data_IF_292537601901
#
_entry.id   IF_292537601901
#
_cell.length_a   1.000
_cell.length_b   1.000
_cell.length_c   1.000
_cell.angle_alpha   90.00
_cell.angle_beta   90.00
_cell.angle_gamma   90.00
#
_symmetry.space_group_name_H-M   'P 1'
#
loop_
_entity.id
_entity.type
_entity.pdbx_description
1 polymer ?
#
# COMPACT_ATOMS: atom_id res chain seq x y z
N UNK A 1 -2.24 9.20 8.49
CA UNK A 1 -1.20 8.77 9.16
C UNK A 1 -0.75 10.40 9.30
N UNK A 2 -0.46 10.53 10.36
CA UNK A 2 0.11 11.24 11.40
C UNK A 2 1.54 10.81 12.23
N UNK A 3 2.39 11.97 13.08
CA UNK A 3 3.38 11.40 13.84
C UNK A 3 2.91 10.51 14.83
N UNK A 4 2.03 10.61 15.23
CA UNK A 4 1.60 9.77 16.41
C UNK A 4 1.63 8.82 15.77
N UNK A 5 0.79 8.10 14.60
CA UNK A 5 0.33 6.99 13.69
C UNK A 5 1.98 5.87 14.06
N UNK A 6 3.07 6.75 13.20
CA UNK A 6 4.57 6.30 13.17
C UNK A 6 5.10 6.20 14.38
N UNK A 7 4.92 7.06 15.48
CA UNK A 7 5.49 6.67 16.79
C UNK A 7 5.04 5.27 17.48
N UNK A 8 3.50 5.58 17.19
CA UNK A 8 2.56 4.06 17.09
C UNK A 8 3.22 3.09 16.90
N UNK A 9 3.86 3.28 15.72
CA UNK A 9 4.77 1.54 15.59
C UNK A 9 5.97 1.16 16.49
N UNK A 10 6.77 2.31 16.87
CA UNK A 10 7.78 1.88 17.77
C UNK A 10 7.26 1.33 19.14
N UNK A 11 5.95 1.91 19.65
CA UNK A 11 5.36 1.81 21.03
C UNK A 11 4.88 0.54 21.28
N UNK A 12 4.08 0.38 19.98
CA UNK A 12 3.77 -0.96 19.89
C UNK A 12 4.30 -2.62 20.20
N UNK A 13 5.71 -2.14 19.24
CA UNK A 13 6.67 -2.77 19.03
C UNK A 13 7.39 -3.16 20.25
N UNK A 14 7.73 -2.59 21.36
CA UNK A 14 8.16 -2.17 22.75
C UNK A 14 7.04 -3.12 23.46
N UNK A 15 5.49 -2.46 23.33
CA UNK A 15 4.72 -2.98 23.92
C UNK A 15 4.56 -4.85 23.59
N UNK A 16 4.58 -5.10 22.62
CA UNK A 16 5.07 -6.41 22.35
C UNK A 16 6.59 -7.55 23.08
N UNK A 17 7.56 -6.52 23.21
CA UNK A 17 8.66 -7.18 23.85
C UNK A 17 8.57 -6.75 25.45
N UNK A 18 7.89 -6.18 26.00
CA UNK A 18 7.48 -5.86 27.38
C UNK A 18 6.54 -7.40 28.00
N UNK A 19 5.88 -7.49 27.05
CA UNK A 19 4.91 -9.05 27.02
C UNK A 19 5.58 -9.88 27.38
N UNK A 20 6.59 -10.12 26.24
CA UNK A 20 7.40 -11.30 26.33
C UNK A 20 8.65 -11.04 27.67
N UNK A 21 8.74 -10.05 28.26
CA UNK A 21 9.22 -10.08 29.47
C UNK A 21 8.72 -9.88 30.48
N UNK A 22 7.39 -9.82 30.77
CA UNK A 22 6.59 -9.98 31.64
C UNK A 22 6.85 -11.67 32.34
N UNK A 23 6.75 -12.83 31.47
CA UNK A 23 6.85 -14.26 31.53
C UNK A 23 7.87 -14.36 32.68
N UNK A 24 8.03 -15.72 33.47
CA UNK A 24 8.94 -15.77 34.52
C UNK A 24 10.25 -16.32 33.51
N UNK A 25 11.17 -16.00 34.28
CA UNK A 25 12.76 -15.87 33.27
C UNK A 25 13.18 -17.51 32.66
N UNK A 26 13.02 -18.48 33.57
CA UNK A 26 12.55 -19.63 33.26
C UNK A 26 11.94 -20.34 32.31
N UNK A 27 10.89 -19.52 32.04
CA UNK A 27 10.10 -20.30 30.75
C UNK A 27 10.69 -19.21 29.63
N UNK A 28 11.58 -18.34 29.73
CA UNK A 28 12.34 -17.05 28.39
C UNK A 28 12.86 -17.97 27.44
N UNK A 29 12.82 -18.33 26.50
CA UNK A 29 13.88 -18.80 25.57
C UNK A 29 14.49 -17.93 24.87
N UNK A 30 15.63 -17.14 26.07
CA UNK A 30 16.31 -16.50 25.64
C UNK A 30 15.95 -14.75 25.26
N UNK A 31 16.42 -13.80 24.54
CA UNK A 31 15.80 -12.59 24.19
C UNK A 31 14.83 -12.55 23.20
N UNK A 32 13.36 -12.14 23.15
CA UNK A 32 13.03 -12.00 22.14
C UNK A 32 13.26 -11.09 20.52
N UNK A 33 12.44 -11.12 19.76
CA UNK A 33 13.30 -10.92 18.76
C UNK A 33 12.05 -10.07 17.66
N UNK A 34 11.33 -9.14 17.41
CA UNK A 34 10.82 -7.87 16.89
C UNK A 34 10.67 -7.80 15.63
N UNK A 35 10.51 -7.83 14.57
CA UNK A 35 10.96 -7.22 13.43
C UNK A 35 9.73 -6.38 12.61
N UNK A 36 10.28 -5.63 12.94
CA UNK A 36 9.30 -4.28 12.70
C UNK A 36 9.61 -3.56 11.44
N UNK A 37 9.08 -3.91 10.47
CA UNK A 37 9.28 -3.05 8.65
C UNK A 37 8.17 -2.19 8.68
N UNK A 38 8.64 -1.31 7.64
CA UNK A 38 8.08 -0.14 7.09
C UNK A 38 8.45 0.14 5.16
N UNK A 39 7.34 -0.09 4.49
CA UNK A 39 7.51 -0.03 2.97
C UNK A 39 7.22 1.16 2.63
N UNK A 40 7.10 1.90 1.58
CA UNK A 40 6.30 2.79 0.67
C UNK A 40 4.62 2.67 0.53
N UNK A 41 3.76 3.28 0.65
CA UNK A 41 2.28 3.00 0.42
C UNK A 41 2.43 3.15 -1.64
N UNK A 42 2.04 2.08 -1.99
CA UNK A 42 2.08 2.31 -3.47
C UNK A 42 0.32 1.81 -4.19
N UNK A 43 -0.13 2.84 -4.14
CA UNK A 43 -1.63 3.01 -4.68
C UNK A 43 -1.50 1.78 -5.74
N UNK A 44 -3.11 1.10 -5.48
CA UNK A 44 -2.84 0.14 -7.13
C UNK A 44 -4.09 0.53 -7.61
N UNK A 45 -4.14 0.23 -8.82
CA UNK A 45 -5.72 0.27 -9.63
C UNK A 45 -6.78 -0.73 -8.96
N UNK A 46 -8.13 -0.51 -9.20
CA UNK A 46 -8.91 -0.89 -8.36
C UNK A 46 -9.12 -0.77 -7.13
N UNK A 47 -8.56 -0.44 -6.50
CA UNK A 47 -8.65 0.12 -4.52
C UNK A 47 -9.04 1.22 -4.50
N UNK A 48 -9.82 1.09 -3.24
CA UNK A 48 -10.25 2.53 -2.56
C UNK A 48 -9.23 3.59 -2.83
N UNK A 49 -7.70 2.94 -2.46
CA UNK A 49 -6.47 4.01 -2.30
C UNK A 49 -6.03 4.53 -3.70
N UNK A 50 -6.25 3.90 -4.96
CA UNK A 50 -6.23 4.72 -6.46
C UNK A 50 -6.41 5.73 -6.31
N UNK A 51 -6.94 6.81 -6.19
CA UNK A 51 -6.86 8.02 -5.76
C UNK A 51 -5.56 8.86 -4.85
N UNK A 52 -5.14 7.92 -3.94
CA UNK A 52 -4.09 8.77 -3.14
C UNK A 52 -2.56 8.30 -3.70
N UNK A 53 -2.10 9.68 -3.37
CA UNK A 53 -1.05 10.29 -3.62
C UNK A 53 -0.11 9.26 -3.40
N UNK A 54 1.34 8.66 -3.62
CA UNK A 54 2.61 8.48 -2.54
C UNK A 54 2.77 9.31 -2.37
N UNK A 55 3.98 9.01 -0.82
CA UNK A 55 4.53 10.05 -0.43
C UNK A 55 5.77 10.07 -1.59
N UNK A 56 6.79 11.48 -1.29
CA UNK A 56 8.07 11.50 -2.23
C UNK A 56 8.65 10.95 -1.20
N UNK A 57 10.01 11.14 -2.22
CA UNK A 57 11.27 9.86 -1.08
C UNK A 57 11.60 10.89 -0.22
N UNK A 58 12.03 11.83 -0.13
CA UNK A 58 12.09 12.61 1.04
C UNK A 58 11.12 12.58 1.99
N UNK A 59 9.87 12.71 2.15
CA UNK A 59 8.92 12.36 2.82
C UNK A 59 9.10 11.38 3.74
N UNK A 60 9.27 9.75 2.96
CA UNK A 60 9.74 8.93 3.05
C UNK A 60 10.43 8.45 4.18
N UNK A 61 11.67 9.18 3.47
CA UNK A 61 12.69 9.54 4.81
C UNK A 61 12.76 9.81 6.00
N UNK A 62 12.02 10.79 5.66
CA UNK A 62 11.49 11.70 6.93
C UNK A 62 11.26 10.75 8.07
N UNK A 63 9.91 10.48 7.53
CA UNK A 63 9.08 9.94 8.48
C UNK A 63 9.47 8.14 8.79
N UNK A 64 10.51 8.28 8.22
CA UNK A 64 11.37 6.68 8.44
C UNK A 64 12.62 7.15 9.82
N UNK A 65 13.67 8.26 9.54
CA UNK A 65 14.07 9.38 10.67
C UNK A 65 13.03 9.27 12.12
N UNK A 66 11.49 9.78 12.23
CA UNK A 66 11.06 9.80 13.30
C UNK A 66 10.57 8.18 14.03
N UNK A 67 10.45 7.04 12.96
CA UNK A 67 10.27 5.95 13.59
C UNK A 67 11.08 5.43 14.05
N UNK A 68 12.79 5.58 13.55
CA UNK A 68 13.74 5.27 14.21
C UNK A 68 14.30 5.31 15.31
N UNK A 69 14.47 7.04 15.54
CA UNK A 69 14.83 7.89 16.71
C UNK A 69 13.98 7.48 17.90
N UNK A 70 12.34 7.17 17.66
CA UNK A 70 11.52 7.12 18.24
C UNK A 70 11.63 5.09 18.77
N UNK A 71 12.14 4.50 17.81
CA UNK A 71 12.54 2.68 18.26
C UNK A 71 14.03 2.97 19.60
N UNK A 72 14.40 4.11 18.94
CA UNK A 72 16.13 4.32 20.07
C UNK A 72 15.32 4.51 21.11
N UNK A 73 14.47 5.61 21.50
CA UNK A 73 14.07 6.01 23.30
C UNK A 73 13.30 4.85 23.73
N UNK A 74 12.76 3.21 23.16
CA UNK A 74 12.02 2.51 23.63
C UNK A 74 13.04 1.83 24.49
N UNK A 75 12.55 1.40 25.60
CA UNK A 75 13.47 0.69 26.57
C UNK A 75 13.97 -0.44 25.64
N UNK A 76 12.92 -1.51 25.31
CA UNK A 76 13.54 -3.14 24.57
C UNK A 76 13.82 -2.80 23.13
N UNK A 77 14.36 -1.51 22.60
CA UNK A 77 14.71 -1.17 21.73
C UNK A 77 16.04 -2.66 20.93
N UNK A 78 16.86 -3.13 22.14
CA UNK A 78 17.82 -4.25 21.36
C UNK A 78 17.15 -5.56 20.92
N UNK A 79 16.15 -5.94 21.15
CA UNK A 79 15.09 -6.47 21.05
C UNK A 79 13.94 -6.14 19.68
N UNK A 80 14.11 -5.06 19.12
CA UNK A 80 13.30 -4.63 18.16
C UNK A 80 14.41 -4.49 16.33
N UNK A 81 14.33 -4.69 15.69
CA UNK A 81 14.98 -4.86 14.67
C UNK A 81 14.01 -4.13 13.16
N UNK A 82 14.44 -3.07 13.11
CA UNK A 82 13.93 -1.90 11.93
C UNK A 82 14.48 -2.60 10.53
N UNK A 83 14.00 -3.11 9.84
CA UNK A 83 13.99 -3.10 8.23
C UNK A 83 13.24 -1.80 7.48
N UNK A 84 13.80 -1.65 6.65
CA UNK A 84 13.23 -0.53 5.49
C UNK A 84 12.95 -0.74 4.67
N UNK A 85 11.68 -0.51 3.63
CA UNK A 85 12.63 -0.83 1.87
C UNK A 85 13.02 0.65 1.26
N UNK A 86 13.44 0.39 0.07
CA UNK A 86 14.00 1.21 -0.92
C UNK A 86 13.55 2.58 -1.57
N UNK A 87 13.55 3.31 -1.82
CA UNK A 87 12.27 4.32 -2.52
C UNK A 87 12.05 4.05 -4.03
N UNK A 88 13.38 3.52 -4.62
CA UNK A 88 13.25 3.84 -6.17
C UNK A 88 12.24 2.63 -6.47
N UNK A 89 12.52 1.46 -6.39
CA UNK A 89 12.26 0.46 -6.79
C UNK A 89 10.26 0.27 -6.33
N UNK A 90 10.35 1.12 -5.58
CA UNK A 90 8.40 1.75 -4.85
C UNK A 90 7.90 2.72 -5.63
N UNK A 91 8.70 3.57 -6.07
CA UNK A 91 8.09 4.93 -7.39
C UNK A 91 7.70 4.28 -8.57
N UNK A 92 9.30 3.20 -8.74
CA UNK A 92 8.94 2.85 -10.17
C UNK A 92 7.78 1.88 -10.41
N UNK A 93 7.50 1.16 -9.07
CA UNK A 93 6.29 0.26 -9.09
C UNK A 93 4.99 0.95 -8.84
N UNK A 94 5.17 2.07 -7.94
CA UNK A 94 3.68 3.09 -8.30
C UNK A 94 3.81 4.11 -9.91
N UNK A 95 4.81 4.10 -10.39
CA UNK A 95 4.30 4.57 -11.95
C UNK A 95 4.26 3.57 -13.15
N UNK A 96 4.82 2.14 -12.90
CA UNK A 96 3.95 1.19 -13.70
C UNK A 96 2.48 0.81 -13.01
N UNK A 97 2.29 0.51 -11.83
CA UNK A 97 1.03 0.13 -11.84
C UNK A 97 0.11 1.16 -12.20
N UNK A 98 0.08 2.58 -11.85
CA UNK A 98 -0.64 3.32 -12.44
C UNK A 98 -0.38 4.34 -13.84
N UNK A 99 0.31 3.76 -14.41
CA UNK A 99 0.70 4.03 -15.75
C UNK A 99 -0.33 4.00 -16.72
N UNK A 100 0.08 4.80 -17.83
CA UNK A 100 -1.40 4.96 -18.78
C UNK A 100 -0.44 4.31 -20.24
N UNK A 101 -1.05 4.76 -21.38
CA UNK A 101 -0.59 4.12 -22.62
C UNK A 101 0.72 4.54 -23.02
N UNK A 102 1.34 5.79 -22.37
CA UNK A 102 2.22 6.72 -22.40
C UNK A 102 3.85 5.86 -22.14
N UNK A 103 3.36 4.96 -20.90
CA UNK A 103 4.62 4.44 -20.19
C UNK A 103 5.09 3.50 -21.33
N UNK A 104 4.24 2.59 -22.09
CA UNK A 104 4.24 1.34 -23.29
C UNK A 104 5.95 1.59 -23.60
N UNK A 105 6.60 3.14 -24.22
CA UNK A 105 7.67 3.43 -24.37
C UNK A 105 8.44 3.79 -23.20
N UNK A 106 8.41 3.85 -22.24
CA UNK A 106 9.12 3.68 -21.35
C UNK A 106 9.87 2.45 -20.91
N UNK A 107 8.44 1.37 -21.14
CA UNK A 107 8.95 0.05 -20.87
C UNK A 107 9.84 -0.61 -21.92
N UNK A 108 9.79 -0.08 -23.50
CA UNK A 108 10.24 -0.68 -24.15
C UNK A 108 11.98 -0.17 -23.87
N UNK A 109 11.74 0.90 -23.90
CA UNK A 109 13.64 1.65 -24.05
C UNK A 109 14.23 1.16 -22.33
N UNK A 110 13.64 1.19 -21.47
CA UNK A 110 14.31 0.52 -20.35
C UNK A 110 14.45 -1.26 -20.43
N UNK A 111 13.96 -2.06 -21.59
CA UNK A 111 13.84 -3.29 -21.76
C UNK A 111 15.33 -3.01 -23.12
N UNK A 112 15.42 -2.31 -24.06
CA UNK A 112 16.30 -2.03 -24.82
C UNK A 112 17.73 -1.78 -24.12
N UNK A 113 17.64 -1.14 -22.98
CA UNK A 113 18.75 -0.71 -21.53
C UNK A 113 19.04 -2.16 -21.09
N UNK A 114 18.35 -2.99 -20.96
CA UNK A 114 19.03 -4.30 -20.26
C UNK A 114 18.41 -4.54 -19.43
N UNK A 115 17.06 -3.67 -19.13
CA UNK A 115 16.23 -3.87 -17.88
C UNK A 115 15.71 -5.21 -17.42
N UNK A 116 16.59 -6.07 -17.06
CA UNK A 116 15.88 -7.49 -17.25
C UNK A 116 16.37 -8.10 -15.69
N UNK A 117 15.01 -8.22 -14.95
CA UNK A 117 15.64 -9.17 -13.68
C UNK A 117 15.41 -8.38 -12.46
N UNK A 118 14.83 -7.27 -13.01
CA UNK A 118 14.57 -6.00 -11.84
C UNK A 118 13.37 -6.39 -10.70
N UNK A 119 13.69 -7.43 -10.59
CA UNK A 119 12.70 -8.19 -8.91
C UNK A 119 13.90 -8.71 -8.26
N UNK A 120 15.36 -8.67 -8.74
CA UNK A 120 16.39 -9.03 -8.24
C UNK A 120 17.24 -7.94 -8.20
N UNK A 121 17.55 -7.40 -6.52
CA UNK A 121 18.31 -5.79 -6.22
C UNK A 121 19.58 -5.98 -6.81
N UNK A 122 19.94 -7.46 -7.07
CA UNK A 122 21.89 -7.10 -8.00
C UNK A 122 21.52 -7.04 -9.17
N UNK A 123 19.82 -7.17 -10.02
CA UNK A 123 20.16 -6.86 -11.40
C UNK A 123 19.17 -5.34 -11.49
N UNK A 124 18.95 -4.64 -10.76
CA UNK A 124 18.00 -3.44 -10.66
C UNK A 124 18.60 -2.54 -10.32
N UNK A 125 18.20 -1.40 -11.54
CA UNK A 125 19.06 -0.08 -12.08
C UNK A 125 18.11 1.01 -12.14
N UNK A 126 17.76 1.68 -11.20
CA UNK A 126 17.10 2.69 -11.32
C UNK A 126 17.25 3.54 -12.13
N UNK A 127 18.34 4.26 -12.45
CA UNK A 127 18.93 5.50 -13.16
C UNK A 127 18.76 4.97 -14.85
N UNK A 128 18.42 3.61 -15.40
CA UNK A 128 18.51 3.60 -16.66
C UNK A 128 16.86 3.42 -16.85
N UNK A 129 15.92 3.28 -15.75
CA UNK A 129 14.54 3.43 -15.82
C UNK A 129 14.17 5.13 -15.89
N UNK A 130 15.02 5.81 -14.61
CA UNK A 130 14.84 7.57 -15.17
C UNK A 130 15.23 8.06 -16.52
N UNK A 131 16.49 7.23 -17.21
CA UNK A 131 16.32 7.51 -18.75
C UNK A 131 15.82 7.35 -19.51
N UNK A 132 15.30 6.05 -19.11
CA UNK A 132 13.89 5.58 -20.09
C UNK A 132 12.82 6.46 -20.09
N UNK A 133 12.15 6.73 -18.78
CA UNK A 133 11.24 8.04 -18.57
C UNK A 133 11.34 9.52 -19.43
N UNK A 134 13.19 9.58 -19.31
CA UNK A 134 13.58 11.50 -19.62
C UNK A 134 13.50 11.10 -21.05
N UNK A 135 14.05 10.19 -21.59
CA UNK A 135 14.10 10.25 -23.62
C UNK A 135 12.67 9.93 -23.57
N UNK A 136 11.51 9.80 -22.82
CA UNK A 136 10.14 9.71 -23.35
C UNK A 136 9.29 11.11 -23.23
N UNK A 137 9.96 11.96 -22.08
CA UNK A 137 9.51 13.37 -21.69
C UNK A 137 8.30 13.29 -20.90
N UNK A 138 8.45 11.61 -20.00
CA UNK A 138 7.39 11.31 -19.09
C UNK A 138 8.33 11.58 -17.62
N UNK A 139 7.92 12.58 -16.73
CA UNK A 139 7.83 12.65 -15.53
C UNK A 139 6.94 11.40 -14.52
N UNK A 140 8.04 10.51 -14.00
CA UNK A 140 7.60 9.16 -13.23
C UNK A 140 6.26 9.89 -12.14
N UNK A 141 7.00 11.28 -11.71
CA UNK A 141 5.99 11.56 -10.31
C UNK A 141 4.68 11.97 -10.66
N UNK A 142 4.55 12.46 -12.18
CA UNK A 142 2.93 12.66 -12.45
C UNK A 142 2.13 11.16 -12.40
N UNK A 143 2.71 10.30 -12.14
CA UNK A 143 2.39 8.95 -11.43
C UNK A 143 2.00 8.49 -10.28
N UNK A 144 3.15 8.69 -9.73
CA UNK A 144 3.52 8.76 -8.59
C UNK A 144 2.77 9.54 -7.20
N UNK A 145 3.20 10.86 -7.32
CA UNK A 145 2.92 12.11 -6.26
C UNK A 145 2.13 13.01 -6.81
N UNK A 146 0.86 12.70 -7.86
CA UNK A 146 -0.32 14.02 -7.88
C UNK A 146 -1.40 13.32 -7.29
N UNK A 147 -1.60 13.92 -6.61
CA UNK A 147 -3.33 14.13 -6.20
C UNK A 147 -3.98 14.04 -6.99
N UNK A 148 -5.22 13.28 -7.21
CA UNK A 148 -6.09 12.82 -8.06
C UNK A 148 -7.86 12.81 -7.36
N UNK A 149 -8.29 13.89 -7.97
CA UNK A 149 -9.56 14.63 -7.98
C UNK A 149 -10.40 12.73 -7.51
N UNK A 150 -11.88 13.42 -7.45
CA UNK A 150 -12.74 12.35 -7.54
C UNK A 150 -13.43 11.54 -8.72
N UNK A 151 -13.20 12.64 -9.34
CA UNK A 151 -13.59 12.86 -10.97
C UNK A 151 -12.52 12.04 -12.19
N UNK A 152 -11.70 12.33 -11.89
CA UNK A 152 -10.22 12.05 -12.29
C UNK A 152 -10.87 10.54 -13.36
N UNK A 153 -10.70 10.35 -14.75
CA UNK A 153 -10.37 9.35 -15.54
C UNK A 153 -9.25 8.08 -15.84
N UNK A 154 -9.43 7.35 -15.19
CA UNK A 154 -8.11 6.36 -14.83
C UNK A 154 -8.26 5.53 -16.43
N UNK A 155 -6.50 4.90 -16.86
CA UNK A 155 -6.49 4.63 -18.01
C UNK A 155 -7.13 3.13 -17.76
N UNK A 156 -7.35 2.62 -16.56
CA UNK A 156 -8.15 1.06 -16.46
C UNK A 156 -9.75 1.36 -15.98
N UNK A 157 -10.35 2.23 -16.29
CA UNK A 157 -11.06 2.32 -15.87
C UNK A 157 -12.54 1.84 -17.02
N UNK A 158 -11.87 1.43 -18.29
CA UNK A 158 -12.69 0.39 -19.25
C UNK A 158 -12.57 -0.81 -19.04
N UNK A 159 -12.00 -1.45 -18.04
CA UNK A 159 -12.25 -3.21 -17.47
C UNK A 159 -13.05 -3.12 -16.25
N UNK A 160 -14.25 -3.82 -16.54
CA UNK A 160 -15.31 -4.29 -15.30
C UNK A 160 -14.13 -5.59 -14.53
N UNK A 161 -14.01 -5.27 -12.96
CA UNK A 161 -13.76 -6.17 -12.03
C UNK A 161 -14.89 -6.77 -11.28
N UNK A 162 -16.17 -6.40 -11.35
CA UNK A 162 -17.00 -6.45 -10.71
C UNK A 162 -17.27 -5.85 -9.44
N UNK A 163 -16.39 -4.53 -9.45
CA UNK A 163 -16.26 -3.75 -8.41
C UNK A 163 -16.68 -2.27 -8.64
N UNK A 164 -17.69 -1.72 -8.35
CA UNK A 164 -17.85 -0.36 -9.30
C UNK A 164 -17.02 1.07 -8.49
N UNK A 165 -16.92 1.47 -9.46
CA UNK A 165 -15.69 3.28 -8.92
C UNK A 165 -16.26 3.84 -7.86
N UNK A 166 -17.65 4.05 -8.07
CA UNK A 166 -18.86 4.60 -6.68
C UNK A 166 -18.56 3.98 -5.62
N UNK A 167 -18.52 2.32 -5.37
CA UNK A 167 -17.91 1.58 -4.75
C UNK A 167 -16.44 2.35 -4.04
N UNK A 168 -16.03 1.85 -4.41
CA UNK A 168 -14.17 2.41 -4.01
C UNK A 168 -14.44 4.10 -3.63
N UNK A 169 -14.67 4.52 -4.06
CA UNK A 169 -14.77 6.03 -4.00
C UNK A 169 -15.34 6.51 -2.73
N UNK A 170 -16.39 6.21 -2.10
CA UNK A 170 -17.14 5.96 -1.17
C UNK A 170 -15.86 5.19 0.12
N UNK A 171 -15.45 4.09 -0.39
CA UNK A 171 -14.56 3.67 0.77
C UNK A 171 -13.09 4.37 1.01
N UNK A 172 -12.88 4.66 -0.11
CA UNK A 172 -11.67 6.17 -0.05
C UNK A 172 -12.07 7.10 1.06
N UNK A 173 -13.11 7.90 0.90
CA UNK A 173 -13.66 8.68 1.90
C UNK A 173 -14.01 8.36 3.15
N UNK A 174 -14.52 6.64 3.66
CA UNK A 174 -14.49 6.39 4.54
C UNK A 174 -13.03 6.21 5.47
N UNK A 175 -12.10 5.67 4.67
CA UNK A 175 -10.90 5.33 4.82
C UNK A 175 -10.38 6.42 5.75
N UNK A 176 -10.39 7.91 4.78
CA UNK A 176 -9.96 9.09 5.22
C UNK A 176 -10.87 9.78 6.48
N UNK A 177 -11.64 9.08 6.60
CA UNK A 177 -12.60 9.58 7.94
C UNK A 177 -12.82 8.91 9.05
N UNK A 178 -11.65 7.64 8.89
CA UNK A 178 -11.12 6.23 9.87
C UNK A 178 -12.36 5.83 10.09
N UNK A 179 -13.45 5.34 9.16
CA UNK A 179 -14.50 4.82 9.65
C UNK A 179 -14.33 3.36 8.99
N UNK A 180 -14.43 2.42 9.50
CA UNK A 180 -14.57 0.88 9.26
C UNK A 180 -15.68 0.27 8.36
N UNK A 181 -15.37 -0.34 7.67
CA UNK A 181 -16.78 -0.76 6.93
C UNK A 181 -17.06 -2.61 7.07
N UNK A 182 -18.15 -2.29 7.62
CA UNK A 182 -18.21 -3.96 8.07
C UNK A 182 -18.12 -5.20 7.36
N UNK A 183 -17.76 -6.25 7.81
CA UNK A 183 -17.92 -7.52 6.91
C UNK A 183 -19.39 -7.92 6.03
N UNK A 184 -19.15 -8.31 5.08
CA UNK A 184 -20.06 -8.77 3.78
C UNK A 184 -21.34 -9.93 4.82
N UNK A 185 -21.16 -10.41 5.71
CA UNK A 185 -21.40 -11.20 6.76
C UNK A 185 -22.50 -10.79 7.29
N UNK A 186 -22.33 -9.40 7.80
CA UNK A 186 -23.16 -8.39 8.87
C UNK A 186 -23.92 -7.52 7.90
N UNK A 187 -23.00 -6.98 6.90
CA UNK A 187 -24.07 -6.20 6.54
C UNK A 187 -23.71 -5.91 4.92
N UNK A 188 -24.30 -6.05 3.79
CA UNK A 188 -23.58 -5.79 2.36
C UNK A 188 -23.48 -3.93 2.16
N UNK A 189 -21.98 -4.27 1.94
CA UNK A 189 -21.80 -2.72 1.30
C UNK A 189 -22.05 -2.41 0.06
N UNK A 190 -22.60 -3.02 -0.81
CA UNK A 190 -23.14 -2.42 -2.40
C UNK A 190 -21.78 -2.62 -3.31
N UNK A 191 -20.78 -3.62 -2.93
CA UNK A 191 -19.70 -3.33 -3.85
C UNK A 191 -20.15 -3.39 -5.61
N UNK A 192 -20.89 -4.38 -6.15
CA UNK A 192 -21.21 -4.51 -7.11
C UNK A 192 -20.95 -6.38 -7.58
N UNK A 193 -20.27 -6.78 -6.64
CA UNK A 193 -19.59 -8.30 -6.68
C UNK A 193 -20.54 -9.55 -7.30
N UNK A 194 -21.80 -9.06 -6.94
CA UNK A 194 -22.88 -10.24 -7.41
C UNK A 194 -23.17 -10.46 -8.69
N UNK A 195 -22.45 -9.64 -9.68
CA UNK A 195 -22.44 -9.98 -11.07
C UNK A 195 -21.64 -11.40 -11.35
N UNK A 196 -21.07 -11.83 -9.97
CA UNK A 196 -20.41 -13.04 -10.21
C UNK A 196 -20.75 -14.41 -9.79
N UNK A 197 -21.95 -14.48 -8.90
CA UNK A 197 -22.87 -15.26 -9.09
C UNK A 197 -22.83 -16.35 -8.20
N UNK A 198 -21.70 -15.99 -6.91
CA UNK A 198 -21.07 -16.99 -5.74
C UNK A 198 -20.62 -16.48 -4.57
N UNK A 199 -20.26 -17.07 -3.76
CA UNK A 199 -19.61 -16.58 -2.76
C UNK A 199 -20.59 -16.05 -1.47
N UNK A 200 -20.23 -15.10 -0.86
CA UNK A 200 -21.20 -14.93 0.46
C UNK A 200 -22.02 -13.58 0.15
N UNK A 201 -22.02 -13.58 -0.87
CA UNK A 201 -23.19 -12.55 -1.67
C UNK A 201 -24.87 -13.29 -1.80
N UNK A 202 -24.19 -14.95 -2.05
CA UNK A 202 -25.38 -15.40 -2.04
C UNK A 202 -25.72 -16.80 -0.80
N UNK A 203 -26.71 -17.00 -0.72
CA UNK A 203 -27.39 -18.10 -0.57
C UNK A 203 -27.12 -19.38 -0.49
N UNK A 204 -26.81 -20.47 0.17
CA UNK A 204 -26.89 -21.87 0.03
C UNK A 204 -27.51 -22.79 -1.13
N UNK A 205 -28.90 -21.94 -1.63
CA UNK A 205 -29.72 -21.96 -2.21
C UNK A 205 -29.60 -21.34 -4.24
N UNK A 206 -28.35 -20.59 -3.64
CA UNK A 206 -27.77 -19.90 -4.41
C UNK A 206 -28.59 -18.41 -5.16
N UNK A 207 -29.48 -18.23 -3.87
CA UNK A 207 -30.47 -16.90 -3.84
C UNK A 207 -29.45 -15.82 -3.83
N UNK A 208 -29.55 -14.69 -4.02
CA UNK A 208 -28.79 -13.44 -3.88
C UNK A 208 -29.47 -12.73 -2.57
N UNK A 209 -28.68 -12.56 -1.53
CA UNK A 209 -29.06 -11.60 -0.17
C UNK A 209 -29.21 -10.35 -0.63
N UNK A 210 -30.22 -10.32 0.22
CA UNK A 210 -30.51 -8.75 -0.01
C UNK A 210 -29.59 -7.48 0.20
N UNK A 211 -29.23 -6.58 -0.39
CA UNK A 211 -28.61 -5.76 -0.07
C UNK A 211 -29.40 -4.33 0.74
N UNK A 212 -29.14 -3.88 2.07
CA UNK A 212 -29.80 -3.03 2.78
C UNK A 212 -29.17 -1.67 2.67
N UNK A 213 -29.30 -1.04 1.45
CA UNK A 213 -28.62 0.29 1.30
C UNK A 213 -29.03 1.40 2.40
N UNK A 214 -28.26 1.31 3.67
CA UNK A 214 -28.06 2.78 4.29
C UNK A 214 -27.20 3.46 3.64
N UNK A 215 -27.66 4.92 3.35
CA UNK A 215 -27.55 5.92 2.27
C UNK A 215 -25.76 6.49 2.60
#
# INVERSE_FOLDING_TARGET
ETEEDIEGIAILSDMIARKYYERPKEERNGKVSIVTSSSFFVPKPFTPFQWSRMDTSEEYLDKQKILRNKINEQLNKKSIKYNWHEADLSELEGALARGDRRISKVIYDAYQAGCLYDSWSEFFSFDKWLHAFENNGIDYRFYTCRERDGNEVFPWDFIDVGVSKRFLYREYKRAKDEKVTLNCKQTCSGCGATVFGGGVCFDKEGNRKEVSYEG
#
